data_IF_924835462384
#
_entry.id   IF_924835462384
#
_cell.length_a   1.000
_cell.length_b   1.000
_cell.length_c   1.000
_cell.angle_alpha   90.00
_cell.angle_beta   90.00
_cell.angle_gamma   90.00
#
_symmetry.space_group_name_H-M   'P 1'
#
loop_
_entity.id
_entity.type
_entity.pdbx_description
1 polymer ?
#
# COMPACT_ATOMS: atom_id res chain seq x y z
N UNK A 1 27.29 3.38 -2.96
CA UNK A 1 26.18 2.52 -3.79
C UNK A 1 25.74 3.17 -4.81
N UNK A 2 25.96 3.54 -6.06
CA UNK A 2 25.41 4.33 -6.62
C UNK A 2 23.96 4.53 -6.79
N UNK A 3 23.48 5.58 -6.92
CA UNK A 3 21.91 6.22 -6.84
C UNK A 3 21.38 4.96 -8.08
N UNK A 4 21.78 4.88 -8.89
CA UNK A 4 21.04 3.28 -9.99
C UNK A 4 20.72 2.15 -9.44
N UNK A 5 22.00 1.63 -8.27
CA UNK A 5 22.14 0.34 -7.61
C UNK A 5 21.42 0.47 -6.69
N UNK A 6 20.93 1.89 -6.11
CA UNK A 6 20.19 2.14 -4.83
C UNK A 6 18.75 2.13 -5.02
N UNK A 7 17.97 2.40 -6.02
CA UNK A 7 17.30 2.04 -6.69
C UNK A 7 16.74 1.12 -7.24
N UNK A 8 17.71 0.13 -7.87
CA UNK A 8 17.37 -1.56 -8.46
C UNK A 8 17.07 -2.20 -6.84
N UNK A 9 18.29 -2.08 -5.93
CA UNK A 9 18.49 -2.86 -5.27
C UNK A 9 16.72 -2.42 -4.03
N UNK A 10 16.04 -1.36 -3.68
CA UNK A 10 15.11 -0.96 -3.45
C UNK A 10 13.60 -1.54 -3.89
N UNK A 11 13.53 -1.25 -5.15
CA UNK A 11 12.73 -1.80 -6.07
C UNK A 11 12.16 -2.94 -6.45
N UNK A 12 13.07 -4.11 -5.94
CA UNK A 12 13.11 -5.74 -5.44
C UNK A 12 12.72 -5.84 -4.19
N UNK A 13 13.57 -5.08 -3.46
CA UNK A 13 13.21 -5.19 -1.82
C UNK A 13 11.99 -4.96 -1.36
N UNK A 14 11.45 -3.89 -1.90
CA UNK A 14 9.75 -3.15 -1.39
C UNK A 14 8.73 -4.51 -1.82
N UNK A 15 8.38 -4.65 -2.82
CA UNK A 15 7.90 -5.53 -3.23
C UNK A 15 7.63 -7.05 -3.01
N UNK A 16 9.07 -7.57 -2.89
CA UNK A 16 9.11 -8.91 -1.95
C UNK A 16 8.56 -8.23 -0.52
N UNK A 17 9.36 -7.59 0.20
CA UNK A 17 8.75 -7.20 1.79
C UNK A 17 7.31 -7.19 2.25
N UNK A 18 7.00 -6.43 1.10
CA UNK A 18 5.10 -6.57 0.74
C UNK A 18 4.68 -7.23 0.69
N UNK A 19 4.77 -8.34 -0.19
CA UNK A 19 4.12 -9.61 -0.47
C UNK A 19 4.46 -10.11 0.50
N UNK A 20 5.68 -10.39 0.76
CA UNK A 20 5.95 -11.37 1.54
C UNK A 20 5.09 -11.12 3.44
N UNK A 21 4.84 -10.09 3.87
CA UNK A 21 4.44 -9.55 4.79
C UNK A 21 2.67 -9.81 4.93
N UNK A 22 2.12 -9.30 3.77
CA UNK A 22 1.10 -9.46 2.90
C UNK A 22 0.62 -11.13 3.29
N UNK A 23 1.65 -11.71 2.72
CA UNK A 23 1.05 -13.18 3.17
C UNK A 23 1.07 -14.01 4.62
N UNK A 24 2.19 -13.62 5.25
CA UNK A 24 2.09 -14.14 6.61
C UNK A 24 1.01 -13.16 7.33
N UNK A 25 0.19 -12.06 6.57
CA UNK A 25 -0.80 -11.53 7.55
C UNK A 25 -2.50 -12.40 6.77
N UNK A 26 -1.56 -12.97 5.76
CA UNK A 26 -2.75 -13.93 5.47
C UNK A 26 -3.17 -14.71 5.96
N UNK A 27 -2.35 -15.76 6.62
CA UNK A 27 -1.86 -16.66 6.99
C UNK A 27 -2.20 -16.79 8.61
N UNK A 28 -1.83 -15.81 9.34
CA UNK A 28 -1.63 -15.54 10.92
C UNK A 28 -3.50 -14.68 10.92
N UNK A 29 -3.88 -13.56 10.58
CA UNK A 29 -5.02 -13.02 10.92
C UNK A 29 -5.74 -12.56 9.45
N UNK A 30 -5.66 -14.04 8.87
CA UNK A 30 -6.70 -13.83 7.61
C UNK A 30 -7.42 -12.84 6.92
N UNK A 31 -6.28 -11.95 6.22
CA UNK A 31 -5.94 -10.73 5.56
C UNK A 31 -5.82 -10.92 4.22
N UNK A 32 -6.56 -10.53 3.42
CA UNK A 32 -8.16 -8.95 3.94
C UNK A 32 -9.21 -9.51 4.07
N UNK A 33 -9.99 -10.96 4.34
CA UNK A 33 -10.80 -11.37 4.32
C UNK A 33 -11.27 -11.00 5.83
N UNK A 34 -10.74 -11.02 6.56
CA UNK A 34 -10.85 -10.32 8.30
C UNK A 34 -11.50 -9.00 8.21
N UNK A 35 -11.35 -8.34 7.24
CA UNK A 35 -11.68 -6.98 6.78
C UNK A 35 -13.21 -6.60 6.82
N UNK A 36 -13.75 -8.32 6.66
CA UNK A 36 -15.46 -7.78 6.04
C UNK A 36 -15.67 -8.60 7.33
N UNK A 37 -15.33 -9.23 8.51
CA UNK A 37 -15.58 -9.54 9.50
C UNK A 37 -16.89 -8.06 10.92
N UNK A 38 -17.25 -8.73 11.71
CA UNK A 38 -17.97 -7.84 12.44
C UNK A 38 -16.14 -6.77 13.51
N UNK A 39 -16.55 -6.33 13.93
CA UNK A 39 -15.58 -5.39 14.71
C UNK A 39 -15.08 -6.44 15.73
N UNK A 40 -16.28 -6.95 16.52
CA UNK A 40 -15.84 -7.71 17.87
C UNK A 40 -15.14 -8.77 17.28
N UNK A 41 -15.05 -9.67 15.77
CA UNK A 41 -14.38 -10.42 15.89
C UNK A 41 -12.96 -10.35 15.29
N UNK A 42 -12.68 -9.20 14.85
CA UNK A 42 -11.46 -8.67 14.10
C UNK A 42 -10.62 -8.34 15.41
N UNK A 43 -11.33 -7.52 16.52
CA UNK A 43 -10.41 -7.28 17.47
C UNK A 43 -10.26 -8.20 18.06
N UNK A 44 -10.90 -9.55 18.64
CA UNK A 44 -10.51 -10.35 19.35
C UNK A 44 -9.66 -11.68 18.64
N UNK A 45 -9.63 -11.52 17.77
CA UNK A 45 -8.58 -12.26 16.32
C UNK A 45 -7.07 -11.15 16.80
N UNK A 46 -7.57 -10.22 16.87
CA UNK A 46 -6.26 -9.34 16.70
C UNK A 46 -5.73 -9.20 18.62
N UNK A 47 -6.61 -9.52 19.40
CA UNK A 47 -5.80 -9.81 20.77
C UNK A 47 -5.42 -11.23 20.91
N UNK A 48 -6.17 -12.46 20.02
CA UNK A 48 -5.25 -13.42 19.82
C UNK A 48 -3.76 -13.54 19.51
N UNK A 49 -3.84 -12.87 18.16
CA UNK A 49 -2.49 -12.45 17.18
C UNK A 49 -1.18 -12.03 18.20
N UNK A 50 -1.44 -11.32 19.43
CA UNK A 50 -0.53 -11.02 20.53
C UNK A 50 0.25 -9.87 19.46
N UNK A 51 1.65 -9.62 20.44
CA UNK A 51 2.74 -8.64 20.18
C UNK A 51 2.90 -9.25 18.82
N UNK A 52 3.26 -10.46 17.85
CA UNK A 52 3.95 -10.74 17.24
C UNK A 52 2.78 -10.38 15.90
N UNK A 53 1.67 -10.23 15.98
CA UNK A 53 0.91 -9.69 14.86
C UNK A 53 1.10 -8.47 14.94
N UNK A 54 1.39 -7.29 16.05
CA UNK A 54 1.38 -6.05 15.84
C UNK A 54 2.76 -5.48 15.57
N UNK A 55 3.54 -6.59 15.21
CA UNK A 55 5.30 -6.36 14.81
C UNK A 55 5.15 -6.84 13.46
N UNK A 56 3.86 -7.58 12.62
CA UNK A 56 3.71 -8.36 11.47
C UNK A 56 2.94 -6.69 10.57
N UNK A 57 2.32 -6.24 11.29
CA UNK A 57 1.92 -4.96 11.02
C UNK A 57 2.25 -3.38 10.80
N UNK A 58 3.29 -3.54 11.67
CA UNK A 58 4.18 -2.81 12.04
C UNK A 58 5.35 -2.70 10.42
N UNK A 59 6.08 -4.24 10.35
CA UNK A 59 6.71 -4.61 9.56
C UNK A 59 5.88 -4.22 8.14
N UNK A 60 4.89 -4.89 7.69
CA UNK A 60 3.59 -4.17 6.72
C UNK A 60 3.85 -2.54 6.45
N UNK A 61 3.03 -1.71 7.35
CA UNK A 61 3.75 -0.20 7.25
C UNK A 61 4.78 0.29 6.94
N UNK A 62 6.10 -0.72 7.68
CA UNK A 62 7.24 -0.05 6.46
C UNK A 62 7.31 -0.24 5.68
N UNK A 63 6.99 -1.36 4.78
CA UNK A 63 7.29 -1.30 2.88
C UNK A 63 6.09 -0.23 2.79
N UNK A 64 5.55 0.70 2.81
CA UNK A 64 4.79 1.83 2.13
C UNK A 64 6.11 2.87 2.15
N UNK A 65 6.90 2.74 3.71
CA UNK A 65 7.86 3.46 3.88
C UNK A 65 8.94 3.93 3.00
N UNK A 66 9.41 2.44 2.67
CA UNK A 66 9.74 2.14 1.38
C UNK A 66 10.19 2.46 0.16
N UNK A 67 8.47 3.13 0.28
CA UNK A 67 8.30 3.55 -1.70
C UNK A 67 8.68 5.22 -1.54
N UNK A 68 8.91 5.31 -0.34
CA UNK A 68 9.30 7.18 -0.37
C UNK A 68 10.77 7.28 -1.46
N UNK A 69 11.84 6.54 -0.62
CA UNK A 69 13.18 6.48 -0.90
C UNK A 69 13.74 6.08 -2.63
N UNK A 70 12.33 5.05 -2.55
CA UNK A 70 12.28 3.80 -4.13
C UNK A 70 12.02 5.01 -5.10
N UNK A 71 11.12 6.09 -5.03
CA UNK A 71 10.60 6.65 -5.98
C UNK A 71 11.59 8.06 -6.33
N UNK A 72 11.93 8.49 -5.01
CA UNK A 72 13.19 9.58 -5.41
C UNK A 72 14.25 9.01 -5.76
N UNK A 73 15.09 7.60 -5.67
CA UNK A 73 16.21 7.57 -6.20
C UNK A 73 16.20 6.68 -7.54
N UNK A 74 14.90 6.44 -8.13
CA UNK A 74 14.15 5.59 -9.41
C UNK A 74 14.40 7.10 -10.47
N UNK A 75 13.49 8.23 -9.87
CA UNK A 75 13.63 9.58 -10.51
C UNK A 75 15.06 9.77 -10.49
N UNK A 76 16.49 9.68 -10.00
CA UNK A 76 17.44 9.63 -9.63
C UNK A 76 18.64 9.28 -10.72
N UNK A 77 17.60 7.60 -11.07
CA UNK A 77 18.41 6.60 -11.81
C UNK A 77 17.73 7.28 -13.45
N UNK A 78 16.95 7.63 -13.56
CA UNK A 78 16.57 8.06 -14.74
C UNK A 78 17.18 9.46 -15.89
N UNK A 79 18.14 9.82 -15.91
CA UNK A 79 18.79 9.98 -17.06
C UNK A 79 18.21 10.62 -18.13
N UNK A 80 18.79 11.45 -18.66
CA UNK A 80 17.88 12.05 -19.73
C UNK A 80 16.56 12.45 -19.98
N UNK A 81 15.74 12.05 -18.70
CA UNK A 81 13.84 12.24 -18.83
C UNK A 81 13.43 13.53 -18.18
N UNK A 82 12.45 14.57 -18.50
CA UNK A 82 12.50 15.50 -18.26
C UNK A 82 12.48 16.09 -16.47
N UNK A 83 13.08 16.74 -16.46
CA UNK A 83 13.11 17.26 -14.94
C UNK A 83 12.04 17.61 -14.34
N UNK A 84 10.85 18.31 -14.54
CA UNK A 84 9.37 18.39 -14.46
C UNK A 84 8.88 17.19 -14.05
N UNK A 85 8.82 16.17 -14.66
CA UNK A 85 8.56 14.90 -14.80
C UNK A 85 9.06 13.95 -13.38
N UNK A 86 10.10 14.36 -13.31
CA UNK A 86 11.24 13.86 -12.46
C UNK A 86 10.75 14.08 -10.91
N UNK A 87 10.39 15.20 -11.11
CA UNK A 87 10.08 15.74 -9.60
C UNK A 87 8.69 15.68 -8.93
N UNK A 88 7.49 15.90 -10.35
CA UNK A 88 6.10 15.52 -10.17
C UNK A 88 6.26 14.10 -9.59
N UNK A 89 7.07 12.80 -10.56
CA UNK A 89 7.24 11.40 -9.92
C UNK A 89 7.93 11.12 -8.54
N UNK A 90 8.98 12.06 -8.02
CA UNK A 90 9.51 11.79 -6.71
C UNK A 90 8.31 12.27 -5.65
N UNK A 91 7.75 13.47 -6.01
CA UNK A 91 6.71 13.94 -4.98
C UNK A 91 5.16 12.92 -5.14
N UNK A 92 4.92 12.67 -6.56
CA UNK A 92 3.57 11.91 -5.91
C UNK A 92 4.31 10.42 -5.38
N UNK A 93 5.53 10.16 -5.65
CA UNK A 93 5.67 8.79 -5.05
C UNK A 93 5.68 8.77 -3.32
N UNK A 94 6.53 10.27 -2.89
CA UNK A 94 6.30 10.00 -1.39
C UNK A 94 4.75 10.14 -0.70
N UNK A 95 4.05 10.98 -1.60
CA UNK A 95 2.87 11.27 -1.20
C UNK A 95 2.20 9.99 -0.90
N UNK A 96 2.41 9.18 -2.15
CA UNK A 96 1.65 7.57 -2.02
C UNK A 96 2.32 6.97 -0.54
N UNK A 97 3.34 6.83 -0.40
CA UNK A 97 4.39 6.18 0.78
C UNK A 97 3.41 6.99 2.53
N UNK A 98 3.69 7.88 2.50
CA UNK A 98 2.82 8.61 3.12
C UNK A 98 1.50 8.03 3.56
N UNK A 99 0.67 7.86 2.05
CA UNK A 99 -1.23 8.12 2.76
C UNK A 99 -1.06 6.40 2.75
N UNK A 100 -0.49 5.97 2.46
CA UNK A 100 -0.15 4.06 2.71
C UNK A 100 0.08 3.93 3.90
N UNK A 101 1.26 4.42 4.22
CA UNK A 101 1.47 4.54 5.72
C UNK A 101 0.63 4.90 6.78
N UNK A 102 0.03 6.06 6.34
CA UNK A 102 -1.07 6.69 7.39
C UNK A 102 -1.91 6.01 7.67
N UNK A 103 -2.39 5.24 6.44
CA UNK A 103 -3.51 3.74 6.17
C UNK A 103 -2.76 2.86 7.41
N UNK A 104 -2.15 1.88 7.09
CA UNK A 104 -1.69 1.01 7.60
C UNK A 104 -1.02 1.32 9.65
N UNK A 105 -0.57 2.74 9.65
CA UNK A 105 -0.18 2.45 11.10
C UNK A 105 -1.46 2.76 12.20
N UNK A 106 -2.50 2.48 11.58
CA UNK A 106 -3.77 2.48 12.69
C UNK A 106 -3.79 0.85 13.66
N UNK A 107 -3.41 0.11 12.26
CA UNK A 107 -3.02 -1.67 12.80
C UNK A 107 -1.96 -1.54 14.31
N UNK A 108 -0.78 -0.99 14.38
CA UNK A 108 0.15 -1.51 15.35
C UNK A 108 -0.16 -0.43 16.42
N UNK A 109 -0.48 0.59 16.67
CA UNK A 109 -1.28 1.62 17.76
C UNK A 109 -2.60 1.51 17.89
N UNK A 110 -3.70 2.32 16.86
CA UNK A 110 -5.07 2.26 17.67
C UNK A 110 -5.41 0.63 17.83
N UNK A 111 -5.29 -0.19 17.07
CA UNK A 111 -6.19 -1.55 17.17
C UNK A 111 -5.73 -2.33 18.05
N UNK A 112 -4.74 -2.26 18.80
CA UNK A 112 -4.41 -2.39 20.28
C UNK A 112 -4.78 -2.38 21.39
N UNK A 113 -5.19 -1.02 21.21
CA UNK A 113 -5.64 -0.33 22.26
C UNK A 113 -7.05 -0.71 22.52
N UNK A 114 -7.93 -0.53 21.40
CA UNK A 114 -9.11 -1.13 21.07
C UNK A 114 -9.58 -2.25 21.21
N UNK A 115 -8.84 -3.33 20.72
CA UNK A 115 -8.71 -4.92 20.80
C UNK A 115 -9.02 -4.99 22.72
N UNK A 116 -7.88 -4.16 23.74
CA UNK A 116 -7.83 -4.62 25.17
C UNK A 116 -9.13 -3.69 25.72
N UNK A 117 -9.66 -2.79 25.02
CA UNK A 117 -10.52 -2.36 25.28
C UNK A 117 -12.38 -2.57 25.15
N UNK A 118 -12.16 -3.71 24.16
CA UNK A 118 -13.76 -4.63 23.74
C UNK A 118 -13.08 -5.67 24.57
N UNK A 119 -11.82 -6.24 24.92
CA UNK A 119 -12.13 -7.73 25.65
C UNK A 119 -11.78 -7.36 27.13
N UNK A 120 -11.87 -6.40 27.79
CA UNK A 120 -11.62 -6.42 29.25
C UNK A 120 -12.84 -7.26 29.93
N UNK A 121 -12.65 -7.85 30.62
CA UNK A 121 -14.06 -8.47 31.27
C UNK A 121 -15.01 -7.37 32.45
N UNK A 122 -14.03 -6.41 32.69
CA UNK A 122 -15.70 -5.54 32.53
C UNK A 122 -15.96 -4.54 31.85
N UNK A 123 -15.73 -4.55 30.72
CA UNK A 123 -16.29 -3.66 29.47
C UNK A 123 -17.76 -3.83 29.52
N UNK A 124 -18.44 -2.40 29.75
CA UNK A 124 -20.09 -2.37 30.15
C UNK A 124 -19.89 -2.24 28.26
N UNK A 125 -21.85 -2.51 27.62
CA UNK A 125 -22.12 -2.44 26.62
C UNK A 125 -21.71 -0.99 25.80
N UNK A 126 -22.28 -0.26 26.83
CA UNK A 126 -21.67 1.12 25.82
C UNK A 126 -20.17 1.54 25.69
N UNK A 127 -19.12 1.24 26.17
CA UNK A 127 -18.09 0.70 25.99
C UNK A 127 -17.52 -0.15 24.33
N UNK A 128 -18.38 -1.48 24.84
CA UNK A 128 -17.83 -2.27 23.49
C UNK A 128 -18.67 -1.32 22.21
N UNK A 129 -20.30 -0.79 22.09
CA UNK A 129 -20.49 -0.10 21.20
C UNK A 129 -19.13 1.28 21.08
N UNK A 130 -19.12 2.33 22.08
CA UNK A 130 -18.03 2.79 21.48
C UNK A 130 -16.95 2.52 20.59
N UNK A 131 -16.42 1.36 21.19
CA UNK A 131 -15.49 0.93 20.82
C UNK A 131 -15.43 0.61 19.09
N UNK A 132 -16.79 -0.12 18.84
CA UNK A 132 -16.95 -0.32 17.68
C UNK A 132 -16.98 0.78 16.49
N UNK A 133 -17.91 2.00 17.43
CA UNK A 133 -17.95 3.28 16.11
C UNK A 133 -16.36 3.62 16.04
N UNK A 134 -15.77 4.28 16.86
CA UNK A 134 -14.30 4.17 17.11
C UNK A 134 -13.27 3.59 15.78
N UNK A 135 -13.12 2.34 15.63
CA UNK A 135 -13.00 1.28 14.81
C UNK A 135 -13.35 1.50 13.59
N UNK A 136 -14.53 1.46 13.72
CA UNK A 136 -15.33 1.64 12.18
C UNK A 136 -15.07 3.60 11.67
N UNK A 137 -15.01 4.06 12.27
CA UNK A 137 -14.74 5.19 11.53
C UNK A 137 -12.78 5.29 11.40
N UNK A 138 -12.25 5.31 11.89
CA UNK A 138 -10.78 4.31 11.74
C UNK A 138 -10.61 3.56 10.30
N UNK A 139 -11.29 2.66 10.48
CA UNK A 139 -11.33 2.15 9.22
C UNK A 139 -11.45 2.64 7.86
N UNK A 140 -12.66 3.30 8.28
CA UNK A 140 -13.25 4.11 6.94
C UNK A 140 -12.07 5.05 6.18
N UNK A 141 -12.13 5.69 7.23
CA UNK A 141 -11.26 7.36 6.97
C UNK A 141 -9.79 6.49 6.73
N UNK A 142 -8.91 6.43 7.80
CA UNK A 142 -7.55 6.01 7.46
C UNK A 142 -7.58 5.01 6.85
N UNK A 143 -8.30 3.99 6.46
CA UNK A 143 -8.25 2.53 5.95
C UNK A 143 -8.62 2.56 4.73
N UNK A 144 -9.84 2.97 4.18
CA UNK A 144 -10.16 3.32 3.11
C UNK A 144 -10.35 4.32 2.33
N UNK A 145 -10.30 5.43 2.65
CA UNK A 145 -10.03 6.94 1.90
C UNK A 145 -8.70 6.58 1.84
N UNK A 146 -7.98 7.21 3.67
CA UNK A 146 -6.60 7.40 2.84
C UNK A 146 -5.83 6.12 2.65
N UNK A 147 -5.66 4.99 2.85
CA UNK A 147 -5.06 4.39 2.99
C UNK A 147 -5.09 3.25 1.68
N UNK A 148 -6.46 3.00 1.24
CA UNK A 148 -6.49 2.21 0.01
C UNK A 148 -7.35 3.50 -1.36
N UNK A 149 -8.08 4.14 -1.05
CA UNK A 149 -8.42 4.90 -2.30
C UNK A 149 -7.59 5.90 -2.74
N UNK A 150 -6.64 6.48 -1.73
CA UNK A 150 -5.31 8.05 -1.85
C UNK A 150 -4.09 6.93 -2.39
N UNK A 151 -3.84 5.61 -1.45
CA UNK A 151 -2.98 5.24 -1.70
C UNK A 151 -2.95 4.76 -3.33
N UNK A 152 -4.03 3.99 -3.71
CA UNK A 152 -3.99 3.45 -4.79
C UNK A 152 -4.04 4.18 -6.18
N UNK A 153 -4.74 5.34 -5.91
CA UNK A 153 -4.24 6.61 -6.70
C UNK A 153 -2.97 6.97 -6.85
N UNK A 154 -1.93 7.21 -5.94
CA UNK A 154 -1.08 8.41 -5.94
C UNK A 154 0.16 7.47 -6.35
N UNK A 155 -0.42 5.90 -6.00
CA UNK A 155 0.71 4.49 -6.47
C UNK A 155 0.73 4.59 -7.89
N UNK A 156 -0.53 4.50 -8.46
CA UNK A 156 -0.93 4.52 -10.11
C UNK A 156 -0.60 5.65 -10.86
N UNK A 157 -1.14 6.97 -10.34
CA UNK A 157 -0.28 8.22 -10.63
C UNK A 157 1.07 7.99 -10.54
N UNK A 158 2.19 7.91 -9.33
CA UNK A 158 3.93 7.65 -9.85
C UNK A 158 3.80 6.92 -10.57
N UNK A 159 3.18 5.37 -10.49
CA UNK A 159 3.66 4.54 -11.92
C UNK A 159 3.82 4.96 -13.43
N UNK A 160 2.85 5.44 -13.44
CA UNK A 160 2.54 6.20 -14.58
C UNK A 160 3.26 7.08 -15.32
N UNK A 161 3.63 8.49 -14.04
CA UNK A 161 4.68 9.26 -14.34
C UNK A 161 6.01 8.53 -14.60
N UNK A 162 6.32 7.53 -13.65
CA UNK A 162 7.45 6.92 -13.66
C UNK A 162 7.77 6.65 -15.10
N UNK A 163 6.67 5.89 -15.39
CA UNK A 163 6.51 5.23 -16.95
C UNK A 163 7.17 6.10 -18.08
N UNK A 164 6.57 7.22 -18.04
CA UNK A 164 6.25 8.40 -18.80
C UNK A 164 8.29 8.58 -18.96
N UNK A 165 8.79 8.83 -18.02
CA UNK A 165 10.10 9.19 -17.65
C UNK A 165 10.81 8.17 -18.21
N UNK A 166 10.96 6.50 -18.13
CA UNK A 166 11.48 5.58 -18.62
C UNK A 166 11.32 5.39 -20.07
N UNK A 167 10.32 6.14 -20.56
CA UNK A 167 10.47 5.70 -22.15
C UNK A 167 11.38 6.98 -22.73
N UNK A 168 11.16 8.27 -21.41
CA UNK A 168 12.74 9.69 -21.97
C UNK A 168 13.93 9.30 -22.17
N UNK A 169 14.29 7.92 -21.17
CA UNK A 169 15.63 7.45 -20.39
C UNK A 169 16.23 6.34 -21.34
N UNK A 170 17.70 6.23 -21.51
CA UNK A 170 18.33 5.49 -21.50
C UNK A 170 18.59 3.99 -20.58
N UNK A 171 18.84 4.46 -19.40
CA UNK A 171 18.69 3.47 -18.22
C UNK A 171 17.44 2.16 -18.01
N UNK A 172 16.68 2.04 -19.10
CA UNK A 172 15.63 0.93 -18.76
C UNK A 172 15.02 0.98 -20.40
N UNK A 173 14.56 -0.28 -20.91
CA UNK A 173 13.79 -0.57 -21.86
C UNK A 173 12.00 0.36 -22.20
N UNK A 174 11.89 1.04 -23.13
CA UNK A 174 10.88 1.59 -23.19
C UNK A 174 9.67 0.85 -22.56
N UNK A 175 9.59 -0.58 -23.04
CA UNK A 175 8.65 -1.27 -22.82
C UNK A 175 8.40 -1.56 -21.44
N UNK A 176 9.52 -1.55 -19.92
CA UNK A 176 8.91 -1.23 -19.24
C UNK A 176 8.17 -0.20 -18.55
N UNK A 177 8.89 0.87 -19.09
CA UNK A 177 7.97 2.61 -18.85
C UNK A 177 6.56 2.49 -19.53
N UNK A 178 6.47 1.83 -20.81
CA UNK A 178 4.48 1.26 -21.47
C UNK A 178 3.88 0.45 -20.25
N UNK A 179 4.60 -0.70 -19.69
CA UNK A 179 4.08 -1.78 -18.61
C UNK A 179 3.41 -0.76 -17.30
N UNK A 180 4.00 0.27 -17.05
CA UNK A 180 4.64 1.20 -15.87
C UNK A 180 3.23 1.89 -15.98
N UNK A 181 2.78 2.57 -16.88
CA UNK A 181 1.96 3.67 -17.73
C UNK A 181 0.43 3.00 -17.07
N UNK A 182 0.42 1.78 -18.17
CA UNK A 182 -0.72 0.96 -18.11
C UNK A 182 -1.05 0.20 -16.61
N UNK A 183 -0.09 -0.13 -15.91
CA UNK A 183 -0.26 -0.71 -14.34
C UNK A 183 -0.80 0.40 -13.23
N UNK A 184 0.12 1.31 -13.77
CA UNK A 184 -0.57 3.46 -13.38
C UNK A 184 -1.81 3.20 -13.33
N UNK A 185 -2.34 3.46 -14.49
CA UNK A 185 -3.69 3.50 -15.18
C UNK A 185 -4.86 2.51 -14.00
N UNK A 186 -4.58 1.35 -14.57
CA UNK A 186 -4.94 0.31 -13.78
C UNK A 186 -5.06 0.25 -12.23
N UNK A 187 -4.31 1.08 -11.11
CA UNK A 187 -4.40 1.04 -10.06
C UNK A 187 -5.14 2.45 -9.72
N UNK A 188 -5.08 3.79 -10.51
CA UNK A 188 -6.02 4.60 -10.46
C UNK A 188 -7.53 4.15 -10.71
N UNK A 189 -7.87 3.34 -11.18
CA UNK A 189 -9.06 2.73 -11.73
C UNK A 189 -9.72 2.10 -10.20
N UNK A 190 -8.52 0.91 -9.55
CA UNK A 190 -8.39 0.28 -8.77
C UNK A 190 -9.27 1.03 -7.20
N UNK A 191 -8.14 2.33 -7.39
CA UNK A 191 -8.89 3.59 -6.10
C UNK A 191 -10.40 3.75 -6.54
N UNK A 192 -11.29 3.53 -7.40
CA UNK A 192 -12.36 3.69 -7.36
C UNK A 192 -13.13 2.74 -6.51
N UNK A 193 -12.49 1.36 -6.28
CA UNK A 193 -13.90 0.51 -5.42
C UNK A 193 -14.49 1.32 -4.23
N UNK A 194 -14.02 2.21 -3.64
CA UNK A 194 -14.97 3.10 -2.27
C UNK A 194 -15.74 4.02 -2.83
N UNK A 195 -15.13 4.98 -4.04
CA UNK A 195 -15.83 5.98 -4.37
C UNK A 195 -17.26 5.59 -5.43
N UNK A 196 -17.00 4.88 -6.72
CA UNK A 196 -17.82 4.12 -7.84
C UNK A 196 -19.21 4.20 -7.14
N UNK A 197 -19.99 3.50 -7.63
CA UNK A 197 -21.46 3.22 -7.66
C UNK A 197 -21.93 3.03 -6.29
N UNK A 198 -22.40 4.23 -5.92
CA UNK A 198 -22.55 3.94 -4.27
C UNK A 198 -23.38 2.95 -3.30
N UNK A 199 -22.65 1.74 -3.45
CA UNK A 199 -22.80 0.38 -2.59
C UNK A 199 -22.17 0.25 -1.22
N UNK A 200 -22.95 -0.10 -0.40
CA UNK A 200 -22.45 -0.69 1.29
C UNK A 200 -21.79 -1.83 0.37
N UNK A 201 -20.84 -2.48 -0.33
CA UNK A 201 -19.57 -3.32 -0.19
C UNK A 201 -19.05 -2.95 -1.89
N UNK A 202 -19.17 -1.25 -2.81
CA UNK A 202 -17.98 -0.54 -3.34
C UNK A 202 -18.27 -1.45 -4.54
N UNK A 203 -17.35 -1.14 -5.78
CA UNK A 203 -17.43 -1.57 -7.12
C UNK A 203 -16.34 -2.93 -7.08
N UNK A 204 -16.97 -3.96 -7.44
CA UNK A 204 -16.85 -5.16 -7.34
C UNK A 204 -15.73 -5.79 -8.64
N UNK A 205 -15.94 -4.75 -9.48
CA UNK A 205 -14.71 -5.27 -10.57
C UNK A 205 -13.36 -4.38 -9.82
N UNK A 206 -13.26 -3.14 -9.63
CA UNK A 206 -12.07 -2.76 -8.81
C UNK A 206 -11.68 -3.53 -7.67
N UNK A 207 -12.34 -3.90 -6.76
CA UNK A 207 -11.94 -4.96 -5.78
C UNK A 207 -11.52 -6.14 -6.25
N UNK A 208 -11.91 -6.82 -7.33
CA UNK A 208 -11.32 -8.10 -8.22
C UNK A 208 -9.88 -7.66 -9.06
N UNK A 209 -9.68 -6.63 -9.26
CA UNK A 209 -8.45 -5.94 -9.76
C UNK A 209 -7.51 -5.39 -8.82
N UNK A 210 -7.82 -5.32 -7.74
CA UNK A 210 -6.72 -4.88 -6.89
C UNK A 210 -5.37 -5.42 -6.92
N UNK A 211 -5.65 -7.27 -6.10
CA UNK A 211 -4.50 -8.21 -6.18
C UNK A 211 -4.19 -8.18 -7.37
N UNK A 212 -4.88 -8.60 -8.31
CA UNK A 212 -4.27 -8.78 -9.62
C UNK A 212 -3.02 -7.98 -9.85
N UNK A 213 -3.49 -6.33 -9.88
CA UNK A 213 -2.73 -5.43 -10.35
C UNK A 213 -1.56 -4.93 -9.37
N UNK A 214 -1.89 -5.37 -8.35
CA UNK A 214 -0.64 -5.56 -7.41
C UNK A 214 1.04 -6.59 -7.42
N UNK A 215 -0.16 -7.91 -7.37
CA UNK A 215 0.94 -8.92 -8.41
C UNK A 215 2.22 -8.29 -9.79
N UNK A 216 1.40 -7.98 -10.52
CA UNK A 216 1.51 -7.33 -11.84
C UNK A 216 2.54 -6.02 -11.25
N UNK A 217 2.38 -5.01 -10.59
CA UNK A 217 3.16 -3.61 -10.16
C UNK A 217 4.06 -4.50 -9.53
N UNK A 218 3.97 -5.24 -8.66
CA UNK A 218 5.43 -6.10 -8.06
C UNK A 218 6.49 -6.33 -9.23
N UNK A 219 5.79 -7.56 -9.27
CA UNK A 219 6.73 -7.87 -10.98
C UNK A 219 7.45 -6.72 -11.97
N UNK A 220 6.73 -5.48 -12.08
CA UNK A 220 6.90 -5.04 -12.64
C UNK A 220 8.40 -3.81 -11.94
N UNK A 221 7.95 -3.52 -10.75
CA UNK A 221 9.06 -2.77 -10.16
C UNK A 221 10.60 -3.91 -10.02
N UNK A 222 10.45 -4.78 -9.76
CA UNK A 222 11.48 -6.22 -9.91
C UNK A 222 11.98 -6.47 -11.47
N UNK A 223 11.69 -6.57 -11.83
CA UNK A 223 12.18 -6.16 -13.54
C UNK A 223 13.12 -4.59 -13.33
N UNK A 224 12.23 -3.38 -13.17
CA UNK A 224 12.83 -2.51 -13.49
C UNK A 224 13.94 -2.26 -12.38
N UNK A 225 14.23 -2.89 -11.23
CA UNK A 225 14.94 -2.86 -10.39
C UNK A 225 16.05 -3.63 -11.02
N UNK A 226 16.05 -4.99 -11.65
CA UNK A 226 16.76 -5.65 -12.33
C UNK A 226 17.74 -5.09 -13.69
N UNK A 227 17.11 -4.11 -13.64
CA UNK A 227 17.89 -3.30 -15.40
C UNK A 227 18.83 -2.58 -14.60
N UNK A 228 18.50 -1.96 -13.28
CA UNK A 228 19.41 -0.42 -12.58
C UNK A 228 20.56 -1.21 -12.09
N UNK A 229 20.54 -2.38 -11.94
CA UNK A 229 22.34 -3.33 -11.66
C UNK A 229 23.33 -3.38 -12.64
N UNK A 230 24.23 -3.50 -12.48
CA UNK A 230 25.51 -3.45 -13.33
C UNK A 230 25.41 -5.14 -13.78
#
# INVERSE_FOLDING_TARGET
>A
MSPPVAAGVLLMVLPLAFNGAFAALAAKFDYPDILRKPTQEILQRFRDGGSGLVLLWWSFAMTAVLLAPAAVLLSGALAGADPTLLSLGSATGVLAAVVQFLGLVRWPFLVPFLAREATDPGATAARKEAVDVVFQSFNRFLGVAVGEHLGYLLTGAWSALAGVAMIQSPAVPALLGIVGIVVGAVLALCSLEFVGPFEPGGWKLAAALTPVTYIVWSLWLVAVGLFLLP
#
